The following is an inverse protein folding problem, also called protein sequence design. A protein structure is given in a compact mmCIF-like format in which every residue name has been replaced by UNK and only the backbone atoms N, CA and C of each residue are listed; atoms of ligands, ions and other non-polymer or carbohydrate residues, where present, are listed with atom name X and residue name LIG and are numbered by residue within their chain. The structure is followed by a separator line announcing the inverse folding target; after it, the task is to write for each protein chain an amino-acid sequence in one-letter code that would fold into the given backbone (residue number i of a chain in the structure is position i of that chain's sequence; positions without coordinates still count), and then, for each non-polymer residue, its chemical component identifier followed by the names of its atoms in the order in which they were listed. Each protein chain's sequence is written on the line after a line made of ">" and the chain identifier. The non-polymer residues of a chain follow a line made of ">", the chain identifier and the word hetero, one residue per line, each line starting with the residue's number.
data_IF_842521527923
#
_entry.id   IF_842521527923
#
_cell.length_a   1.000
_cell.length_b   1.000
_cell.length_c   1.000
_cell.angle_alpha   90.00
_cell.angle_beta   90.00
_cell.angle_gamma   90.00
#
_symmetry.space_group_name_H-M   'P 1'
#
loop_
_entity.id
_entity.type
_entity.pdbx_description
1 polymer ?
#
# COMPACT_ATOMS: atom_id res chain seq x y z
N UNK A 1 0.66 18.81 -7.56
CA UNK A 1 0.46 18.89 -6.13
C UNK A 1 -0.74 19.10 -5.27
N UNK A 2 -1.72 20.10 -5.77
CA UNK A 2 -3.00 20.29 -5.35
C UNK A 2 -3.59 18.79 -5.94
N UNK A 3 -4.49 18.60 -6.96
CA UNK A 3 -4.74 17.27 -7.83
C UNK A 3 -4.95 16.16 -6.85
N UNK A 4 -3.23 15.44 -6.45
CA UNK A 4 -3.12 14.39 -5.52
C UNK A 4 -3.81 14.53 -4.18
N UNK A 5 -3.47 15.68 -3.69
CA UNK A 5 -3.77 16.05 -1.95
C UNK A 5 -5.30 15.85 -2.01
N UNK A 6 -5.79 17.06 -3.05
CA UNK A 6 -7.30 16.72 -2.84
C UNK A 6 -8.18 15.25 -3.02
N UNK A 7 -7.78 14.73 -3.70
CA UNK A 7 -8.49 13.23 -4.59
C UNK A 7 -7.97 12.43 -2.52
N UNK A 8 -6.78 12.41 -2.15
CA UNK A 8 -6.06 11.85 -1.13
C UNK A 8 -7.07 12.21 -0.25
N UNK A 9 -7.43 13.29 -0.23
CA UNK A 9 -8.04 13.88 1.36
C UNK A 9 -9.45 13.29 1.37
N UNK A 10 -10.46 13.42 0.14
CA UNK A 10 -11.31 13.14 -0.07
C UNK A 10 -11.47 11.60 -0.08
N UNK A 11 -10.64 10.75 -0.47
CA UNK A 11 -10.59 8.78 -0.16
C UNK A 11 -10.47 9.15 1.17
N UNK A 12 -9.63 9.79 2.08
CA UNK A 12 -9.43 9.35 3.80
C UNK A 12 -11.08 10.22 4.36
N UNK A 13 -11.94 11.07 3.84
CA UNK A 13 -12.93 11.13 4.07
C UNK A 13 -14.67 10.30 3.88
N UNK A 14 -14.04 9.51 2.77
CA UNK A 14 -14.81 8.93 2.19
C UNK A 14 -14.60 7.49 2.84
N UNK A 15 -13.35 7.19 3.33
CA UNK A 15 -12.73 5.72 4.19
C UNK A 15 -14.03 5.86 5.42
N UNK A 16 -13.90 7.30 6.19
CA UNK A 16 -14.81 7.49 7.47
C UNK A 16 -16.10 7.86 7.28
N UNK A 17 -16.57 8.27 6.50
CA UNK A 17 -18.01 8.36 6.46
C UNK A 17 -19.16 8.17 5.34
N UNK A 18 -17.90 6.91 3.83
CA UNK A 18 -18.22 6.85 2.69
C UNK A 18 -19.90 6.34 3.20
N UNK A 19 -19.58 4.83 4.05
CA UNK A 19 -20.99 3.74 4.48
C UNK A 19 -21.98 4.80 4.74
N UNK A 20 -21.62 5.76 5.45
CA UNK A 20 -23.28 6.59 6.13
C UNK A 20 -23.83 7.76 4.73
N UNK A 21 -23.28 7.86 4.12
CA UNK A 21 -23.42 8.90 3.10
C UNK A 21 -23.69 8.21 1.76
N UNK A 22 -23.77 7.08 1.83
CA UNK A 22 -23.93 6.40 0.46
C UNK A 22 -26.03 5.81 0.48
N UNK A 23 -26.16 6.31 -0.40
CA UNK A 23 -27.67 6.67 -0.93
C UNK A 23 -28.71 5.23 -0.74
N UNK A 24 -27.75 3.88 -0.70
CA UNK A 24 -28.32 2.92 -0.47
C UNK A 24 -27.43 2.04 0.06
N UNK A 25 -28.01 0.51 0.56
CA UNK A 25 -26.84 -0.28 1.53
C UNK A 25 -25.90 -0.83 0.55
N UNK A 26 -24.72 -0.88 0.58
CA UNK A 26 -23.53 -1.32 0.01
C UNK A 26 -23.06 -2.92 -0.32
N UNK A 27 -24.00 -3.66 1.13
CA UNK A 27 -23.48 -4.77 0.89
C UNK A 27 -24.93 -5.77 0.62
N UNK A 28 -25.93 -5.02 -0.17
CA UNK A 28 -27.15 -5.47 0.04
C UNK A 28 -27.70 -5.11 -1.50
N UNK A 29 -28.22 -5.76 -2.19
CA UNK A 29 -29.69 -5.48 -2.99
C UNK A 29 -30.02 -4.06 -2.78
N UNK A 30 -30.26 -3.15 -3.93
CA UNK A 30 -30.58 -1.64 -3.84
C UNK A 30 -31.85 -1.89 -5.19
N UNK A 31 -31.78 -2.96 -6.28
CA UNK A 31 -32.89 -2.34 -6.86
C UNK A 31 -32.60 -3.87 -7.97
N UNK A 32 -33.12 -4.11 -8.97
CA UNK A 32 -32.93 -5.23 -9.97
C UNK A 32 -31.62 -5.06 -10.49
N UNK A 33 -31.17 -6.10 -11.21
CA UNK A 33 -30.00 -6.24 -11.78
C UNK A 33 -30.00 -5.68 -12.77
N UNK A 34 -28.84 -4.93 -13.15
CA UNK A 34 -27.99 -4.79 -13.97
C UNK A 34 -28.62 -3.70 -14.70
N UNK A 35 -29.15 -2.67 -14.13
CA UNK A 35 -29.82 -1.47 -14.27
C UNK A 35 -29.14 -0.66 -14.99
N UNK A 36 -29.07 0.41 -16.20
CA UNK A 36 -28.19 1.61 -16.13
C UNK A 36 -28.10 2.60 -15.20
N UNK A 37 -27.34 3.15 -15.68
CA UNK A 37 -26.66 4.85 -15.18
C UNK A 37 -28.37 5.45 -15.41
N UNK A 38 -29.01 6.22 -13.93
CA UNK A 38 -30.24 6.85 -13.93
C UNK A 38 -30.03 8.05 -13.17
N UNK A 39 -31.23 8.75 -12.68
CA UNK A 39 -31.26 9.36 -11.48
C UNK A 39 -31.70 8.92 -10.33
N UNK A 40 -31.76 7.67 -10.07
CA UNK A 40 -32.03 7.15 -9.09
C UNK A 40 -30.65 6.57 -8.53
N UNK A 41 -30.34 5.53 -9.74
CA UNK A 41 -28.76 5.07 -9.52
C UNK A 41 -27.69 5.58 -10.44
N UNK A 42 -27.31 6.02 -9.84
CA UNK A 42 -25.74 7.24 -10.76
C UNK A 42 -25.10 6.78 -11.58
N UNK A 43 -24.74 5.66 -11.20
CA UNK A 43 -23.48 4.87 -11.90
C UNK A 43 -24.24 3.33 -12.12
N UNK A 44 -25.61 3.32 -12.10
CA UNK A 44 -26.50 1.62 -12.12
C UNK A 44 -26.64 0.69 -11.31
N UNK A 45 -26.72 -0.25 -11.43
CA UNK A 45 -26.42 -1.66 -10.54
C UNK A 45 -26.01 -2.63 -11.18
N UNK A 46 -24.94 -3.34 -10.12
CA UNK A 46 -25.01 -4.78 -10.67
C UNK A 46 -25.07 -5.77 -10.74
N UNK A 47 -24.49 -6.91 -11.62
CA UNK A 47 -25.57 -8.50 -11.59
C UNK A 47 -26.23 -8.45 -9.67
N UNK A 48 -25.76 -8.08 -8.86
CA UNK A 48 -26.55 -8.81 -7.79
C UNK A 48 -27.48 -7.59 -7.62
N UNK A 49 -27.72 -6.77 -8.13
CA UNK A 49 -28.81 -5.15 -8.24
C UNK A 49 -28.51 -4.54 -7.06
N UNK A 50 -26.68 -4.64 -6.35
CA UNK A 50 -26.44 -3.26 -5.52
C UNK A 50 -26.07 -2.27 -6.24
N UNK A 51 -26.35 -1.11 -5.81
CA UNK A 51 -25.85 0.14 -6.24
C UNK A 51 -24.55 0.34 -6.01
N UNK A 52 -24.22 0.90 -7.44
CA UNK A 52 -22.51 0.89 -8.17
C UNK A 52 -22.15 2.04 -7.27
N UNK A 53 -22.69 3.27 -7.40
CA UNK A 53 -22.32 4.74 -6.48
C UNK A 53 -22.21 4.52 -5.32
N UNK A 54 -23.13 3.75 -4.65
CA UNK A 54 -23.06 3.84 -2.97
C UNK A 54 -21.68 2.62 -2.70
N UNK A 55 -21.24 1.53 -3.55
CA UNK A 55 -20.60 0.86 -3.40
C UNK A 55 -19.05 1.75 -3.73
N UNK A 56 -19.06 2.77 -4.33
CA UNK A 56 -17.49 3.47 -5.11
C UNK A 56 -17.72 4.36 -3.33
N UNK A 57 -18.51 4.58 -3.08
CA UNK A 57 -18.53 5.61 -2.23
C UNK A 57 -17.86 4.87 -0.84
N UNK A 58 -18.04 3.38 -0.88
CA UNK A 58 -17.90 2.89 0.44
C UNK A 58 -16.25 2.37 0.33
N UNK A 59 -16.24 1.88 -0.59
CA UNK A 59 -14.90 1.21 -1.32
C UNK A 59 -13.58 1.88 -0.80
N UNK A 60 -13.37 3.33 -0.47
CA UNK A 60 -12.34 3.29 0.07
C UNK A 60 -11.92 2.57 1.25
N UNK A 61 -12.79 3.07 2.32
CA UNK A 61 -12.57 2.29 3.93
C UNK A 61 -11.83 0.99 3.76
N UNK A 62 -12.58 0.15 2.82
CA UNK A 62 -12.04 -0.94 2.72
C UNK A 62 -10.20 -1.23 1.85
N UNK A 63 -10.50 -0.16 1.13
CA UNK A 63 -8.84 -0.34 0.12
C UNK A 63 -8.07 0.07 0.88
N UNK A 64 -8.21 1.54 1.44
CA UNK A 64 -6.96 2.65 2.20
C UNK A 64 -6.59 1.33 3.77
N UNK A 65 -7.51 0.62 4.32
CA UNK A 65 -7.62 -0.07 5.47
C UNK A 65 -6.47 -0.77 4.94
N UNK A 66 -6.48 -1.85 3.94
CA UNK A 66 -5.64 -2.73 3.43
C UNK A 66 -4.26 -1.93 3.10
N UNK A 67 -4.55 -1.09 2.20
CA UNK A 67 -3.14 -0.60 1.55
C UNK A 67 -2.29 0.35 3.26
N UNK A 68 -2.88 1.17 3.54
CA UNK A 68 -2.20 1.67 5.14
C UNK A 68 -1.62 0.81 5.93
N UNK A 69 -2.60 -0.04 6.37
CA UNK A 69 -1.96 -1.49 7.10
C UNK A 69 -0.99 -2.28 7.16
N UNK A 70 -1.11 -2.56 5.76
CA UNK A 70 0.25 -3.47 4.94
C UNK A 70 1.46 -2.80 5.00
N UNK A 71 1.12 -1.35 4.54
CA UNK A 71 2.42 -0.37 3.96
C UNK A 71 3.37 -0.01 5.68
N UNK A 72 2.33 0.23 6.61
CA UNK A 72 2.88 0.61 7.42
C UNK A 72 3.83 -0.50 8.43
N UNK A 73 3.06 -1.66 8.46
CA UNK A 73 3.90 -2.88 8.99
C UNK A 73 4.95 -3.54 8.13
N UNK A 74 4.76 -3.02 7.05
CA UNK A 74 6.15 -3.18 5.87
C UNK A 74 7.11 -2.43 6.47
N UNK A 75 6.72 -0.85 6.25
CA UNK A 75 7.72 -0.07 6.82
C UNK A 75 8.27 -0.21 7.90
N UNK A 76 7.47 -0.20 9.18
CA UNK A 76 8.17 -0.31 10.59
C UNK A 76 9.37 -1.33 10.96
N UNK A 77 8.79 -2.83 9.85
CA UNK A 77 9.44 -3.74 9.89
C UNK A 77 11.06 -3.81 8.70
N UNK A 78 10.42 -3.11 7.95
CA UNK A 78 11.54 -2.96 6.93
C UNK A 78 12.60 -2.04 7.03
N UNK A 79 12.02 -1.15 7.85
CA UNK A 79 13.14 0.48 8.72
C UNK A 79 13.76 -0.26 9.60
N UNK A 80 13.23 -1.19 10.73
CA UNK A 80 13.51 -2.02 11.19
C UNK A 80 14.93 -2.72 11.01
N UNK A 81 14.80 -3.44 10.32
CA UNK A 81 16.00 -4.18 9.31
C UNK A 81 16.81 -3.63 9.19
N UNK A 82 16.29 -3.05 8.46
CA UNK A 82 17.29 -1.92 7.58
C UNK A 82 18.17 -1.24 8.18
N UNK A 83 17.75 -0.85 9.62
CA UNK A 83 18.96 -0.25 10.63
C UNK A 83 19.42 -1.01 10.85
N UNK A 84 19.01 -2.74 11.39
CA UNK A 84 19.94 -3.20 12.13
C UNK A 84 21.12 -3.91 10.82
N UNK A 85 20.61 -4.45 9.88
CA UNK A 85 21.74 -4.65 9.09
C UNK A 85 22.53 -3.64 8.23
N UNK A 86 22.24 -2.56 7.86
CA UNK A 86 22.87 -1.36 7.84
C UNK A 86 24.02 -1.03 8.78
N UNK A 87 23.85 -0.77 9.96
CA UNK A 87 24.34 -0.22 11.09
C UNK A 87 25.67 -1.33 11.77
N UNK A 88 24.88 -2.43 11.61
CA UNK A 88 26.00 -3.71 12.25
C UNK A 88 26.96 -4.42 10.82
N UNK A 89 26.69 -4.24 9.82
CA UNK A 89 27.22 -4.49 8.90
C UNK A 89 28.59 -4.91 8.63
N UNK A 90 29.54 -3.69 9.41
CA UNK A 90 31.56 -3.91 9.33
C UNK A 90 31.62 -4.56 11.43
N UNK A 91 30.33 -4.68 11.87
CA UNK A 91 30.85 -4.84 13.14
C UNK A 91 31.86 -5.18 13.72
N UNK A 92 31.35 -7.29 13.59
CA UNK A 92 31.74 -7.73 14.15
C UNK A 92 31.74 -9.37 12.97
N UNK A 93 32.02 -10.32 12.86
CA UNK A 93 32.17 -11.52 12.09
C UNK A 93 30.43 -11.82 12.02
N UNK A 94 29.84 -12.33 13.38
CA UNK A 94 28.86 -12.79 13.37
C UNK A 94 27.85 -11.48 13.26
N UNK A 95 28.04 -10.47 13.45
CA UNK A 95 27.13 -9.35 12.89
C UNK A 95 27.14 -9.20 11.30
N UNK A 96 27.90 -9.40 10.81
CA UNK A 96 28.47 -9.37 8.88
C UNK A 96 27.25 -10.76 8.32
N UNK A 97 27.53 -12.01 9.62
CA UNK A 97 26.86 -12.77 9.06
C UNK A 97 25.12 -13.04 8.80
N UNK A 98 24.70 -12.08 10.21
CA UNK A 98 23.51 -12.15 10.46
C UNK A 98 23.02 -10.84 9.18
N UNK A 99 23.53 -9.46 9.09
CA UNK A 99 23.36 -8.72 7.90
C UNK A 99 23.20 -9.13 6.42
N UNK A 100 24.29 -10.19 6.49
CA UNK A 100 24.38 -11.14 5.33
C UNK A 100 23.20 -11.69 5.11
N UNK A 101 22.55 -12.61 5.96
CA UNK A 101 21.43 -13.39 6.12
C UNK A 101 20.14 -13.01 5.68
N UNK A 102 19.62 -11.62 6.68
CA UNK A 102 18.63 -10.74 6.09
C UNK A 102 18.98 -10.35 4.68
N UNK A 103 19.55 -9.85 4.41
CA UNK A 103 19.77 -9.29 2.77
C UNK A 103 19.22 -10.53 1.55
N UNK A 104 20.10 -11.92 1.95
CA UNK A 104 19.89 -12.84 1.19
C UNK A 104 18.51 -13.63 1.14
N UNK A 105 17.78 -13.58 2.21
CA UNK A 105 16.33 -13.66 2.85
C UNK A 105 15.16 -12.52 1.81
N UNK A 106 16.26 -11.24 1.81
CA UNK A 106 15.39 -10.20 1.29
C UNK A 106 15.74 -10.72 -0.50
N UNK A 107 16.18 -10.64 -0.70
CA UNK A 107 16.79 -11.53 -2.25
C UNK A 107 16.10 -12.47 -2.42
N UNK A 108 16.19 -13.59 -1.79
CA UNK A 108 15.23 -14.92 -2.17
C UNK A 108 13.78 -14.57 -2.53
N UNK A 109 13.27 -13.66 -1.60
CA UNK A 109 11.54 -13.39 -1.69
C UNK A 109 11.60 -12.17 -2.66
N UNK A 110 12.68 -11.59 -3.44
CA UNK A 110 12.09 -10.51 -4.54
C UNK A 110 12.37 -11.71 -5.95
N UNK A 111 13.10 -12.38 -5.26
CA UNK A 111 13.14 -12.95 -7.26
C UNK A 111 12.15 -13.90 -7.57
N UNK A 112 11.04 -14.15 -6.81
CA UNK A 112 9.69 -14.21 -7.42
C UNK A 112 9.48 -13.28 -7.87
N UNK A 113 8.01 -13.20 -9.41
CA UNK A 113 7.41 -12.37 -9.30
C UNK A 113 6.31 -11.75 -8.48
N UNK A 114 6.56 -10.62 -7.69
CA UNK A 114 5.74 -9.76 -6.94
C UNK A 114 4.42 -10.28 -6.70
N UNK A 115 3.75 -10.20 -7.95
CA UNK A 115 2.26 -10.23 -7.85
C UNK A 115 1.66 -11.75 -8.01
N UNK A 116 2.73 -12.95 -8.57
CA UNK A 116 2.44 -14.73 -8.47
C UNK A 116 2.83 -14.69 -6.93
N UNK A 117 3.36 -14.23 -6.22
CA UNK A 117 3.92 -14.70 -4.70
C UNK A 117 2.73 -14.40 -3.78
N UNK A 118 1.77 -13.02 -4.36
CA UNK A 118 1.29 -12.07 -3.14
C UNK A 118 -0.30 -13.32 -2.91
N UNK A 119 -0.08 -13.86 -4.77
CA UNK A 119 -1.40 -14.88 -5.00
C UNK A 119 -1.28 -16.02 -4.73
N UNK A 120 -0.19 -16.72 -4.46
CA UNK A 120 0.28 -17.89 -3.74
C UNK A 120 0.33 -17.59 -2.29
N UNK A 121 0.51 -16.54 -1.82
CA UNK A 121 0.16 -16.34 -0.05
C UNK A 121 -1.19 -16.57 0.29
N UNK A 122 -1.70 -15.64 -0.41
CA UNK A 122 -3.07 -15.75 -0.31
C UNK A 122 -4.18 -17.04 -0.58
N UNK A 123 -3.82 -17.19 -1.85
CA UNK A 123 -4.32 -18.45 -2.18
C UNK A 123 -3.98 -20.04 -1.13
N UNK A 124 -3.09 -19.92 -0.54
CA UNK A 124 -2.54 -20.68 0.63
C UNK A 124 -3.42 -20.54 1.70
N UNK A 125 -3.30 -19.02 2.18
CA UNK A 125 -4.34 -18.70 3.58
C UNK A 125 -5.84 -18.46 3.45
N UNK A 126 -6.52 -18.74 2.41
CA UNK A 126 -7.53 -18.29 1.63
C UNK A 126 -7.92 -16.52 1.90
N UNK A 127 -9.20 -16.38 0.86
CA UNK A 127 -9.55 -15.17 0.46
C UNK A 127 -9.71 -14.69 1.68
N UNK A 128 -9.15 -13.70 2.25
CA UNK A 128 -9.57 -12.36 3.46
C UNK A 128 -8.73 -10.89 3.71
N UNK A 129 -9.74 -9.71 3.71
CA UNK A 129 -9.02 -8.76 4.49
C UNK A 129 -7.90 -8.89 5.10
N UNK A 130 -7.72 -9.70 5.95
CA UNK A 130 -6.36 -9.90 6.76
C UNK A 130 -5.28 -10.71 6.16
N UNK A 131 -5.76 -11.65 5.47
CA UNK A 131 -4.60 -12.20 4.49
C UNK A 131 -3.67 -11.90 3.51
N UNK A 132 -4.94 -10.97 2.65
CA UNK A 132 -4.37 -9.94 1.68
C UNK A 132 -3.08 -8.74 2.78
N UNK A 133 -3.96 -8.29 3.91
CA UNK A 133 -2.63 -7.00 4.58
C UNK A 133 -1.28 -8.12 4.86
N UNK A 134 -1.44 -8.80 5.62
CA UNK A 134 -0.16 -9.81 5.82
C UNK A 134 0.54 -9.93 4.57
N UNK A 135 -0.15 -10.76 3.95
CA UNK A 135 0.98 -10.74 2.02
C UNK A 135 1.39 -9.61 1.84
N UNK A 136 0.66 -8.30 1.75
CA UNK A 136 1.45 -7.37 1.02
C UNK A 136 2.57 -6.51 2.00
N UNK A 137 1.76 -6.70 3.31
CA UNK A 137 2.61 -6.08 4.42
C UNK A 137 4.06 -7.12 4.02
N UNK A 138 4.23 -8.62 4.14
CA UNK A 138 5.61 -9.14 4.19
C UNK A 138 5.95 -9.01 2.47
N UNK A 139 5.15 -8.53 1.43
CA UNK A 139 6.61 -8.35 0.09
C UNK A 139 6.49 -7.04 0.11
N UNK A 140 6.35 -6.07 1.04
CA UNK A 140 6.38 -4.63 0.61
C UNK A 140 7.82 -4.83 2.04
N UNK A 141 8.37 -5.54 2.72
CA UNK A 141 9.50 -5.21 3.99
C UNK A 141 10.80 -5.56 3.14
N UNK A 142 11.17 -6.05 2.02
CA UNK A 142 12.35 -6.15 1.31
C UNK A 142 12.54 -4.52 0.74
N UNK A 143 11.45 -3.96 0.17
CA UNK A 143 12.06 -2.81 -0.29
C UNK A 143 12.43 -1.60 0.70
N UNK A 144 11.68 -1.46 1.80
CA UNK A 144 12.12 -0.72 2.63
C UNK A 144 13.03 -1.17 3.76
N UNK A 145 13.33 -2.44 3.68
CA UNK A 145 14.46 -2.86 4.30
C UNK A 145 15.72 -2.25 3.37
N UNK A 146 15.77 -2.28 2.11
CA UNK A 146 16.75 -2.08 0.99
C UNK A 146 17.11 -0.62 1.36
N UNK A 147 16.05 0.17 1.02
CA UNK A 147 15.92 1.71 0.83
C UNK A 147 16.52 1.76 1.96
N UNK A 148 16.23 1.54 3.76
CA UNK A 148 16.62 2.10 4.77
C UNK A 148 18.35 1.30 4.81
N UNK A 149 18.48 0.38 4.30
CA UNK A 149 19.85 -0.01 4.76
C UNK A 149 21.02 0.70 3.78
N UNK A 150 20.81 1.02 2.50
CA UNK A 150 21.43 2.14 1.83
C UNK A 150 21.67 3.17 2.27
N UNK A 151 20.72 4.05 3.15
CA UNK A 151 20.54 5.70 3.55
C UNK A 151 21.70 4.98 5.13
N UNK A 152 21.06 4.19 5.65
CA UNK A 152 21.95 4.01 6.94
C UNK A 152 23.75 3.82 6.74
N UNK A 153 24.25 2.86 5.73
CA UNK A 153 25.33 2.83 5.51
C UNK A 153 26.00 3.99 4.91
N UNK A 154 25.02 5.18 4.35
CA UNK A 154 26.11 6.59 4.07
C UNK A 154 25.95 7.15 5.22
N UNK A 155 25.08 7.23 6.48
CA UNK A 155 24.72 8.16 7.78
C UNK A 155 25.80 7.87 8.87
N UNK A 156 25.92 6.52 8.92
CA UNK A 156 26.51 5.46 10.24
C UNK A 156 28.62 6.15 10.15
N UNK A 157 28.76 6.40 8.88
CA UNK A 157 29.93 6.83 8.82
C UNK A 157 30.68 8.25 9.23
N UNK A 158 29.39 9.26 9.25
CA UNK A 158 29.58 10.42 9.98
C UNK A 158 30.10 10.75 11.35
N UNK A 159 30.70 11.60 11.20
CA UNK A 159 31.25 12.17 12.71
C UNK A 159 30.37 12.24 14.33
N UNK A 160 29.73 12.59 13.97
CA UNK A 160 28.49 12.54 14.88
C UNK A 160 28.02 11.14 15.16
N UNK A 161 28.09 10.45 14.51
CA UNK A 161 27.18 8.98 14.91
C UNK A 161 28.72 8.52 16.22
N UNK A 162 30.10 8.58 15.72
CA UNK A 162 31.60 8.31 16.43
C UNK A 162 31.48 9.79 17.92
N UNK A 163 31.24 10.70 17.61
CA UNK A 163 31.00 11.36 18.92
C UNK A 163 29.96 11.00 19.79
N UNK A 164 29.04 10.42 19.14
CA UNK A 164 27.98 9.68 20.19
C UNK A 164 28.22 8.18 20.58
N UNK A 165 29.00 7.37 20.31
CA UNK A 165 29.59 6.37 21.05
C UNK A 165 30.14 6.65 22.20
N UNK A 166 31.44 7.88 21.62
CA UNK A 166 32.32 8.17 22.66
C UNK A 166 31.52 8.72 23.87
N UNK A 167 30.53 9.43 23.29
CA UNK A 167 29.51 10.04 24.71
C UNK A 167 29.11 8.76 25.36
N UNK A 168 29.12 7.99 24.83
CA UNK A 168 28.99 6.51 26.28
C UNK A 168 27.65 5.91 25.92
N UNK A 169 27.03 6.28 24.25
CA UNK A 169 25.80 5.66 24.00
C UNK A 169 26.14 4.21 23.57
N UNK A 170 25.37 3.45 24.04
CA UNK A 170 25.23 1.39 23.60
C UNK A 170 24.79 1.87 21.66
N UNK A 171 25.70 1.02 20.81
CA UNK A 171 25.67 0.73 19.40
C UNK A 171 24.16 0.88 18.74
N UNK A 172 22.92 -0.05 19.97
CA UNK A 172 21.75 0.19 19.40
C UNK A 172 21.36 1.23 19.77
N UNK A 173 21.38 2.43 20.66
CA UNK A 173 20.83 3.48 21.13
C UNK A 173 21.43 4.82 19.59
N UNK A 174 22.91 4.30 19.28
CA UNK A 174 23.29 5.60 18.48
C UNK A 174 22.92 5.01 17.08
N UNK A 175 22.43 3.96 16.50
CA UNK A 175 21.97 3.48 15.61
C UNK A 175 19.96 3.92 15.48
N UNK A 176 19.53 3.71 16.54
CA UNK A 176 17.80 4.03 16.53
C UNK A 176 17.60 5.44 17.11
N UNK A 177 18.54 6.35 17.69
CA UNK A 177 18.49 7.43 17.81
C UNK A 177 19.09 8.66 17.11
N UNK A 178 20.47 8.00 16.70
CA UNK A 178 21.29 9.28 15.72
C UNK A 178 21.27 8.55 14.97
N UNK A 179 21.22 7.56 14.05
CA UNK A 179 21.08 6.82 12.67
C UNK A 179 20.04 7.01 11.92
N UNK A 180 19.30 6.15 12.46
CA UNK A 180 17.51 6.08 11.89
C UNK A 180 16.99 7.34 11.74
N UNK A 181 16.72 8.62 12.18
CA UNK A 181 15.94 9.61 12.37
C UNK A 181 16.82 10.40 11.16
N UNK A 182 17.94 10.08 10.70
CA UNK A 182 18.88 11.07 9.46
C UNK A 182 19.10 9.99 8.16
N UNK A 183 18.61 8.57 8.35
CA UNK A 183 18.20 7.75 7.38
C UNK A 183 16.70 7.22 7.04
N UNK A 184 15.95 7.84 7.46
CA UNK A 184 14.44 7.82 7.05
C UNK A 184 13.83 8.28 6.14
N UNK A 185 14.40 9.39 5.59
CA UNK A 185 13.62 10.03 4.77
C UNK A 185 13.36 9.05 3.70
N UNK A 186 14.59 8.53 2.84
CA UNK A 186 13.61 7.67 1.18
C UNK A 186 13.08 6.83 1.52
N UNK A 187 12.52 6.66 2.90
CA UNK A 187 11.64 5.32 3.13
C UNK A 187 10.40 5.63 3.67
N UNK A 188 10.37 7.12 3.59
CA UNK A 188 8.51 8.06 4.46
C UNK A 188 8.38 8.10 3.02
N UNK A 189 9.27 9.03 1.84
CA UNK A 189 9.10 9.44 0.24
C UNK A 189 8.39 8.38 -0.21
N UNK A 190 8.80 6.79 -0.22
CA UNK A 190 8.39 5.64 -0.83
C UNK A 190 7.15 4.94 -0.03
N UNK A 191 6.97 5.47 1.05
CA UNK A 191 5.66 5.01 2.01
C UNK A 191 4.24 5.47 1.21
N UNK A 192 4.35 6.71 0.86
CA UNK A 192 3.34 7.50 0.11
C UNK A 192 2.96 6.60 -1.33
N UNK A 193 3.92 6.38 -2.15
CA UNK A 193 3.57 5.67 -3.54
C UNK A 193 3.52 4.19 -2.91
N UNK A 194 4.26 3.68 -2.31
CA UNK A 194 3.80 2.25 -1.72
C UNK A 194 1.82 2.38 -1.63
N UNK A 195 1.67 3.06 -0.74
CA UNK A 195 -0.12 3.12 -0.57
C UNK A 195 -0.88 2.50 -2.10
N UNK A 196 -0.24 3.52 -3.02
CA UNK A 196 -1.23 3.69 -4.30
C UNK A 196 -0.71 2.27 -5.01
N UNK A 197 0.43 1.77 -4.83
CA UNK A 197 0.91 0.47 -5.37
C UNK A 197 0.23 -0.61 -4.48
N UNK A 198 -0.02 -0.79 -3.18
CA UNK A 198 -1.00 -1.27 -2.57
C UNK A 198 -2.73 -1.50 -2.96
N UNK A 199 -2.94 -0.65 -2.88
CA UNK A 199 -4.56 -0.48 -3.74
C UNK A 199 -4.27 -1.04 -5.14
N UNK A 200 -3.21 -0.93 -6.03
CA UNK A 200 -3.18 -1.56 -7.16
C UNK A 200 -3.18 -3.12 -7.00
N UNK A 201 -2.31 -3.30 -6.61
CA UNK A 201 -2.16 -4.78 -5.82
C UNK A 201 -3.36 -5.87 -5.39
N UNK A 202 -4.00 -4.93 -4.37
CA UNK A 202 -5.15 -5.38 -3.80
C UNK A 202 -6.40 -5.54 -4.87
N UNK A 203 -6.35 -4.60 -5.40
CA UNK A 203 -7.58 -4.73 -6.87
C UNK A 203 -6.96 -5.72 -7.59
N UNK A 204 -5.94 -6.09 -8.06
CA UNK A 204 -5.23 -7.39 -8.75
C UNK A 204 -5.89 -8.42 -8.39
N UNK A 205 -5.37 -8.23 -6.96
CA UNK A 205 -5.70 -10.29 -6.39
C UNK A 205 -6.97 -10.05 -6.58
N UNK A 206 -7.92 -9.43 -5.72
CA UNK A 206 -9.31 -9.32 -6.26
C UNK A 206 -10.47 -9.62 -7.22
N UNK A 207 -9.41 -8.84 -8.29
CA UNK A 207 -9.80 -9.49 -9.49
C UNK A 207 -9.75 -10.82 -9.89
N UNK A 208 -8.31 -11.29 -9.75
CA UNK A 208 -8.03 -12.86 -10.20
C UNK A 208 -9.23 -14.44 -9.18
N UNK A 209 -9.49 -13.21 -7.69
CA UNK A 209 -10.29 -13.91 -6.76
C UNK A 209 -9.72 -14.50 -5.42
N UNK A 210 -8.23 -14.05 -5.66
CA UNK A 210 -7.64 -14.23 -4.60
C UNK A 210 -7.68 -13.39 -3.41
N UNK A 211 -8.52 -11.64 -3.70
CA UNK A 211 -8.70 -10.58 -2.95
C UNK A 211 -9.78 -10.47 -1.77
N UNK A 212 -10.49 -9.54 -1.81
CA UNK A 212 -11.25 -9.65 -0.34
C UNK A 212 -12.52 -10.19 -1.28
N UNK A 213 -13.33 -11.06 -0.18
CA UNK A 213 -14.26 -11.72 -0.11
C UNK A 213 -15.65 -11.02 -0.36
N UNK A 214 -16.55 -11.25 -1.20
CA UNK A 214 -17.60 -10.35 -1.64
C UNK A 214 -18.62 -10.27 -0.42
N UNK A 215 -19.51 -10.00 0.04
CA UNK A 215 -20.41 -8.77 -0.66
C UNK A 215 -19.30 -7.83 -0.78
N UNK A 216 -18.29 -7.71 0.32
CA UNK A 216 -17.45 -6.52 0.45
C UNK A 216 -16.98 -5.31 -0.59
N UNK A 217 -17.57 -3.81 -0.49
CA UNK A 217 -17.49 -3.05 -1.68
C UNK A 217 -15.37 -2.69 -1.59
N UNK A 218 -14.74 -3.34 -2.70
CA UNK A 218 -13.75 -3.00 -2.99
C UNK A 218 -13.72 -2.99 -4.45
N UNK A 219 -12.90 -1.86 -4.60
CA UNK A 219 -12.78 -1.49 -6.07
C UNK A 219 -12.37 -2.93 -7.20
N UNK A 220 -11.17 -3.32 -6.62
CA UNK A 220 -11.02 -4.63 -7.94
C UNK A 220 -11.92 -5.66 -7.76
N UNK A 221 -12.59 -5.95 -6.89
CA UNK A 221 -13.78 -6.79 -6.28
C UNK A 221 -14.55 -6.68 -7.56
N UNK A 222 -14.97 -4.69 -7.23
CA UNK A 222 -16.30 -4.50 -8.48
C UNK A 222 -15.63 -4.29 -9.46
N UNK A 223 -14.78 -4.54 -9.81
CA UNK A 223 -14.34 -4.31 -11.46
C UNK A 223 -13.88 -5.69 -11.97
N UNK A 224 -13.90 -6.86 -11.10
CA UNK A 224 -13.86 -8.28 -11.65
C UNK A 224 -15.72 -8.95 -11.58
N UNK A 225 -16.06 -8.47 -11.04
CA UNK A 225 -18.00 -8.79 -11.11
C UNK A 225 -18.32 -7.88 -12.32
N UNK A 226 -17.92 -6.55 -12.50
CA UNK A 226 -18.73 -5.72 -13.75
C UNK A 226 -17.69 -6.04 -14.99
N UNK A 227 -16.67 -6.71 -15.27
CA UNK A 227 -16.25 -6.81 -15.88
C UNK A 227 -16.47 -8.04 -17.25
N UNK A 228 -17.21 -8.53 -16.27
CA UNK A 228 -17.94 -10.02 -16.63
C UNK A 228 -19.48 -9.64 -17.38
N UNK A 229 -19.55 -8.74 -17.65
CA UNK A 229 -20.94 -8.00 -18.21
C UNK A 229 -20.47 -7.08 -19.06
N UNK A 230 -19.36 -6.71 -19.18
CA UNK A 230 -19.14 -5.70 -20.43
C UNK A 230 -19.50 -6.26 -21.88
N UNK A 231 -18.97 -7.26 -22.27
CA UNK A 231 -19.17 -8.36 -23.24
C UNK A 231 -20.66 -7.88 -23.71
N UNK A 232 -21.55 -8.02 -22.67
CA UNK A 232 -22.78 -7.75 -22.95
C UNK A 232 -23.80 -6.44 -22.98
N UNK A 233 -23.06 -5.08 -22.86
CA UNK A 233 -23.17 -4.25 -23.23
C UNK A 233 -23.16 -3.54 -22.05
N UNK A 234 -23.00 -4.11 -20.68
CA UNK A 234 -23.09 -2.94 -19.48
C UNK A 234 -22.34 -2.92 -19.18
N UNK A 235 -21.32 -2.00 -19.61
CA UNK A 235 -20.07 -1.18 -19.67
C UNK A 235 -19.88 -0.21 -18.24
N UNK A 236 -21.02 0.00 -17.47
CA UNK A 236 -20.86 0.94 -16.42
C UNK A 236 -20.52 -0.09 -15.15
N UNK A 237 -20.83 -0.84 -15.21
CA UNK A 237 -20.24 -2.03 -13.75
C UNK A 237 -19.25 -2.11 -13.67
N UNK A 238 -18.11 -2.15 -14.49
CA UNK A 238 -16.84 -2.07 -14.02
C UNK A 238 -16.02 -0.87 -14.56
N UNK A 239 -16.45 -0.24 -15.79
CA UNK A 239 -15.68 0.92 -16.11
C UNK A 239 -15.84 2.35 -14.57
N UNK A 240 -16.95 2.35 -14.14
CA UNK A 240 -17.29 3.19 -13.36
C UNK A 240 -16.08 3.35 -11.57
N UNK A 241 -16.20 1.73 -11.37
CA UNK A 241 -15.57 1.73 -10.52
C UNK A 241 -13.98 1.40 -10.75
N UNK A 242 -13.38 1.33 -12.24
CA UNK A 242 -12.13 1.20 -12.70
C UNK A 242 -11.86 2.93 -12.73
N UNK A 243 -12.50 3.41 -13.07
CA UNK A 243 -12.08 4.89 -13.29
C UNK A 243 -12.08 5.62 -11.55
N UNK A 244 -12.56 5.19 -10.82
CA UNK A 244 -12.06 5.68 -9.45
C UNK A 244 -11.26 5.48 -8.70
N UNK A 245 -11.22 3.54 -9.09
CA UNK A 245 -9.36 3.31 -8.58
C UNK A 245 -8.07 3.94 -9.37
N UNK A 246 -8.36 3.91 -11.24
CA UNK A 246 -6.96 4.69 -11.19
C UNK A 246 -7.15 6.09 -10.86
N UNK A 247 -7.78 6.92 -10.61
CA UNK A 247 -7.87 8.60 -9.93
C UNK A 247 -6.97 8.23 -8.83
N UNK A 248 -7.77 7.54 -7.95
CA UNK A 248 -7.07 7.18 -6.92
C UNK A 248 -5.55 6.81 -6.45
N UNK A 249 -5.26 5.60 -7.36
CA UNK A 249 -3.81 5.44 -7.93
C UNK A 249 -3.04 6.78 -8.06
N UNK A 250 -3.02 6.98 -9.23
CA UNK A 250 -2.86 8.07 -10.02
C UNK A 250 -2.57 9.40 -8.82
N UNK A 251 -3.47 9.62 -7.87
CA UNK A 251 -3.47 10.69 -6.58
C UNK A 251 -2.45 10.36 -5.86
N UNK A 252 -2.37 9.35 -4.88
CA UNK A 252 -0.93 8.56 -4.30
C UNK A 252 0.77 8.28 -4.72
N UNK A 253 0.20 8.34 -6.58
CA UNK A 253 1.79 8.21 -7.10
C UNK A 253 2.20 9.77 -7.41
N UNK A 254 1.33 10.25 -7.70
CA UNK A 254 1.40 12.16 -7.81
C UNK A 254 1.96 12.73 -6.47
N UNK A 255 1.36 11.99 -5.45
CA UNK A 255 1.67 12.90 -4.05
C UNK A 255 2.68 12.25 -3.43
N UNK A 256 3.45 10.76 -3.47
CA UNK A 256 4.56 10.19 -3.14
C UNK A 256 5.95 11.19 -4.15
N UNK A 257 5.59 11.76 -5.26
CA UNK A 257 6.59 12.32 -6.08
C UNK A 257 7.15 13.63 -5.82
N UNK A 258 5.67 13.86 -5.14
CA UNK A 258 5.87 15.40 -4.55
C UNK A 258 6.32 15.68 -3.48
N UNK A 259 5.79 14.35 -2.40
CA UNK A 259 6.35 14.35 -1.27
C UNK A 259 8.10 14.30 -1.06
N UNK A 260 8.41 13.63 -2.29
CA UNK A 260 10.53 13.36 -2.53
C UNK A 260 10.60 15.25 -2.75
N UNK A 261 10.51 16.02 -3.60
CA UNK A 261 10.35 17.64 -3.73
C UNK A 261 10.46 18.53 -2.97
N UNK A 262 9.63 17.83 -1.71
CA UNK A 262 9.55 18.40 -1.33
C UNK A 262 10.57 18.42 0.38
N UNK A 263 10.58 17.19 0.40
CA UNK A 263 11.85 16.23 1.25
C UNK A 263 12.95 16.58 0.86
N UNK A 264 13.15 16.50 -0.31
CA UNK A 264 14.83 16.21 -0.73
C UNK A 264 15.45 18.42 -0.61
N UNK A 265 16.33 18.28 0.44
CA UNK A 265 16.57 19.72 0.42
C UNK A 265 17.56 20.40 -0.65
N UNK A 266 18.39 19.25 -0.96
CA UNK A 266 19.41 19.16 -2.61
C UNK A 266 18.98 19.91 -3.50
N UNK A 267 17.58 19.72 -3.99
CA UNK A 267 16.98 19.62 -4.89
C UNK A 267 16.88 21.10 -5.39
N UNK A 268 16.55 21.91 -4.60
CA UNK A 268 16.17 23.49 -4.82
C UNK A 268 17.67 24.12 -5.29
N UNK A 269 18.60 23.53 -6.20
CA UNK A 269 19.87 24.19 -7.18
C UNK A 269 18.98 24.18 -8.39
#
# INVERSE_FOLDING_TARGET
>A
MIFGFVVIAINLVLALIGPLIAPFPTQAPAGASLIPPNATHWFGTDVSGMDIFSRVLAAPRVDLTIALVSTTVAFACGVALGVLSGFFAGSTAIARFFSGAIMRAADIFQALPLFVFALALVGFSGPSTRNVIMALAFLNIPFFLRLTRGAVLQVRSRTFVEAAICAGNSELRAAFVHVMPNSIVPALVHFSTTIGFSILLTAGLSFVGAGVPPPTPELGLMIKVGAQNMMTGQWWTALMPGLVLAVTVLAFSLFGDNLRIFLDPTGRR
#
